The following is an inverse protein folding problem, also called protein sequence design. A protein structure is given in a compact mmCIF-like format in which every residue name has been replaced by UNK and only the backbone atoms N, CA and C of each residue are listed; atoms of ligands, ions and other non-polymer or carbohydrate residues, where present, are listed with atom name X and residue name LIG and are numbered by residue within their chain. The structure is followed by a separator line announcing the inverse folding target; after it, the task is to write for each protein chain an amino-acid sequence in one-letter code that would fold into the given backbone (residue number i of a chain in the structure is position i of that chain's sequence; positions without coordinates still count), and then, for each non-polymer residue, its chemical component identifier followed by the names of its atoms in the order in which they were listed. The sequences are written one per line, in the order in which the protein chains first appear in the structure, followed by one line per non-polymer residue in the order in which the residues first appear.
data_IF_529875005767
#
_entry.id   IF_529875005767
#
_cell.length_a   1.000
_cell.length_b   1.000
_cell.length_c   1.000
_cell.angle_alpha   90.00
_cell.angle_beta   90.00
_cell.angle_gamma   90.00
#
_symmetry.space_group_name_H-M   'P 1'
#
loop_
_entity.id
_entity.type
_entity.pdbx_description
1 polymer ?
#
# COMPACT_ATOMS: atom_id res chain seq x y z
N UNK A 1 -10.75 -3.53 20.68
CA UNK A 1 -11.70 -2.79 19.34
C UNK A 1 -12.86 -3.73 19.35
N UNK A 2 -13.23 -2.43 19.28
CA UNK A 2 -15.15 -2.50 18.76
C UNK A 2 -15.95 -2.83 17.46
N UNK A 3 -16.49 -4.04 18.18
CA UNK A 3 -17.00 -5.37 16.67
C UNK A 3 -17.28 -4.03 15.25
N UNK A 4 -17.75 -3.20 15.28
CA UNK A 4 -17.58 -1.89 14.41
C UNK A 4 -15.91 -1.13 13.72
N UNK A 5 -14.96 -1.19 14.13
CA UNK A 5 -14.19 -0.59 13.70
C UNK A 5 -13.43 -1.95 13.36
N UNK A 6 -13.73 -3.30 13.65
CA UNK A 6 -13.11 -4.73 13.38
C UNK A 6 -13.92 -4.45 11.31
N UNK A 7 -15.21 -4.59 12.09
CA UNK A 7 -16.29 -5.01 10.09
C UNK A 7 -15.41 -3.71 9.31
N UNK A 8 -15.25 -2.57 9.51
CA UNK A 8 -14.94 -1.44 9.44
C UNK A 8 -13.44 -1.59 8.40
N UNK A 9 -12.80 -2.05 9.14
CA UNK A 9 -11.16 -2.44 8.21
C UNK A 9 -11.11 -3.17 7.83
N UNK A 10 -11.81 -4.58 8.26
CA UNK A 10 -11.82 -5.86 7.25
C UNK A 10 -12.62 -5.38 6.06
N UNK A 11 -13.60 -4.74 5.75
CA UNK A 11 -14.28 -4.20 4.28
C UNK A 11 -12.95 -3.41 3.57
N UNK A 12 -12.30 -2.27 4.40
CA UNK A 12 -11.33 -1.71 3.73
C UNK A 12 -10.17 -2.09 3.08
N UNK A 13 -9.57 -3.41 3.86
CA UNK A 13 -8.45 -3.94 3.79
C UNK A 13 -9.52 -5.04 2.75
N UNK A 14 -10.08 -5.42 2.33
CA UNK A 14 -11.14 -6.47 1.21
C UNK A 14 -10.47 -5.65 0.12
N UNK A 15 -11.27 -4.25 0.35
CA UNK A 15 -11.90 -3.21 -0.97
C UNK A 15 -10.07 -2.93 -1.83
N UNK A 16 -8.95 -2.60 -0.76
CA UNK A 16 -7.85 -2.61 -1.26
C UNK A 16 -7.16 -3.70 -1.80
N UNK A 17 -7.33 -4.79 -1.37
CA UNK A 17 -6.93 -5.78 -1.68
C UNK A 17 -7.35 -6.39 -2.59
N UNK A 18 -8.07 -6.52 -3.43
CA UNK A 18 -8.72 -7.04 -4.69
C UNK A 18 -8.42 -6.01 -5.78
N UNK A 19 -8.12 -4.80 -5.18
CA UNK A 19 -7.71 -3.52 -6.41
C UNK A 19 -6.35 -3.90 -7.24
N UNK A 20 -5.75 -4.25 -8.09
CA UNK A 20 -4.93 -4.11 -8.55
C UNK A 20 -4.35 -2.90 -8.56
N UNK A 21 -2.75 -2.82 -6.96
CA UNK A 21 -1.97 -1.89 -7.32
C UNK A 21 -1.09 -1.70 -8.07
N UNK A 22 -0.42 -0.83 -8.39
CA UNK A 22 1.01 -0.44 -8.89
C UNK A 22 2.01 -1.22 -9.10
N UNK A 23 2.00 -2.03 -8.09
CA UNK A 23 2.95 -3.10 -8.19
C UNK A 23 2.67 -4.41 -9.43
N UNK A 24 1.26 -4.72 -9.26
CA UNK A 24 0.31 -5.85 -10.17
C UNK A 24 1.08 -5.10 -11.80
N UNK A 25 0.53 -3.62 -12.22
CA UNK A 25 0.90 -3.51 -13.40
C UNK A 25 2.21 -3.01 -13.53
N UNK A 26 3.46 -2.42 -12.71
CA UNK A 26 4.55 -2.83 -13.20
C UNK A 26 4.85 -4.92 -13.43
N UNK A 27 4.70 -5.29 -12.99
CA UNK A 27 5.12 -6.94 -12.95
C UNK A 27 4.41 -7.14 -14.56
N UNK A 28 3.02 -6.95 -14.85
CA UNK A 28 2.46 -7.05 -15.95
C UNK A 28 3.17 -6.47 -17.25
N UNK A 29 3.42 -5.24 -17.17
CA UNK A 29 3.87 -4.06 -18.02
C UNK A 29 6.11 -4.73 -18.59
N UNK A 30 6.33 -5.11 -16.95
CA UNK A 30 7.61 -5.79 -17.50
C UNK A 30 7.66 -7.01 -18.31
N UNK A 31 6.92 -8.11 -17.39
CA UNK A 31 5.81 -9.41 -17.69
C UNK A 31 5.64 -9.39 -19.79
N UNK A 32 5.20 -8.72 -19.92
CA UNK A 32 4.80 -8.08 -21.53
C UNK A 32 5.60 -7.37 -22.36
N UNK A 33 7.01 -6.70 -21.72
CA UNK A 33 7.90 -6.27 -22.64
C UNK A 33 9.03 -7.45 -22.64
N UNK A 34 9.25 -7.96 -21.48
CA UNK A 34 10.58 -9.03 -21.62
C UNK A 34 10.42 -10.49 -20.93
N UNK A 35 8.89 -10.84 -20.93
CA UNK A 35 8.74 -12.42 -20.81
C UNK A 35 9.00 -12.43 -18.96
N UNK A 36 8.31 -13.73 -19.03
CA UNK A 36 7.85 -14.12 -17.18
C UNK A 36 8.88 -14.02 -16.67
N UNK A 37 10.09 -14.59 -17.04
CA UNK A 37 11.42 -14.72 -16.44
C UNK A 37 11.92 -13.18 -15.97
N UNK A 38 11.70 -12.34 -16.16
CA UNK A 38 12.19 -10.95 -16.15
C UNK A 38 11.36 -10.71 -15.22
N UNK A 39 10.20 -11.35 -14.35
CA UNK A 39 9.34 -10.54 -13.65
C UNK A 39 9.90 -10.71 -12.12
N UNK A 40 11.06 -12.24 -12.19
CA UNK A 40 11.29 -12.08 -10.93
C UNK A 40 12.22 -11.81 -9.86
N UNK A 41 13.27 -10.90 -10.04
CA UNK A 41 13.91 -10.15 -9.13
C UNK A 41 13.15 -8.42 -8.90
N UNK A 42 12.18 -8.91 -10.14
CA UNK A 42 10.74 -7.10 -10.23
C UNK A 42 10.04 -8.02 -8.71
N UNK A 43 9.41 -9.28 -8.78
CA UNK A 43 8.63 -10.11 -7.45
C UNK A 43 9.48 -9.77 -6.58
N UNK A 44 10.37 -10.48 -6.35
CA UNK A 44 11.55 -10.75 -5.37
C UNK A 44 11.43 -9.42 -4.46
N UNK A 45 11.98 -8.22 -5.09
CA UNK A 45 12.30 -6.74 -4.60
C UNK A 45 11.03 -6.35 -4.23
N UNK A 46 9.69 -6.12 -4.99
CA UNK A 46 8.65 -5.83 -4.31
C UNK A 46 8.31 -6.71 -2.72
N UNK A 47 8.25 -8.22 -2.98
CA UNK A 47 8.49 -8.94 -1.53
C UNK A 47 9.08 -8.30 -0.21
N UNK A 48 9.98 -8.52 -0.90
CA UNK A 48 11.62 -7.94 0.51
C UNK A 48 10.87 -6.89 1.21
N UNK A 49 10.58 -5.80 0.09
CA UNK A 49 9.96 -4.81 0.72
C UNK A 49 9.36 -4.08 1.15
N UNK A 50 7.91 -5.19 0.91
CA UNK A 50 6.51 -5.34 1.70
C UNK A 50 6.47 -6.38 3.19
N UNK A 51 7.80 -7.03 3.02
CA UNK A 51 8.25 -7.74 4.68
C UNK A 51 8.95 -6.40 5.38
N UNK A 52 9.60 -5.95 4.77
CA UNK A 52 10.13 -4.76 5.49
C UNK A 52 9.31 -3.66 6.04
N UNK A 53 8.77 -3.27 5.32
CA UNK A 53 7.36 -2.60 5.04
C UNK A 53 6.82 -2.54 6.92
N UNK A 54 6.02 -4.26 6.58
CA UNK A 54 5.36 -4.92 7.52
C UNK A 54 6.42 -4.67 8.94
N UNK A 55 7.32 -4.72 9.19
CA UNK A 55 8.36 -4.99 10.08
C UNK A 55 8.33 -3.78 11.02
N UNK A 56 8.41 -2.92 10.25
CA UNK A 56 8.61 -1.26 10.00
C UNK A 56 7.76 -1.13 10.98
N UNK A 57 6.10 -1.20 9.87
CA UNK A 57 4.54 -0.79 10.68
C UNK A 57 4.62 -1.23 12.27
N UNK A 58 5.09 -2.69 12.54
CA UNK A 58 4.53 -3.23 13.78
C UNK A 58 5.98 -3.04 14.31
N UNK A 59 7.03 -2.80 14.57
CA UNK A 59 8.09 -2.36 15.24
C UNK A 59 7.53 -0.39 15.62
N UNK A 60 7.75 -0.13 14.65
CA UNK A 60 7.53 1.77 14.44
C UNK A 60 6.40 2.21 15.21
N UNK A 61 5.34 1.90 13.93
CA UNK A 61 4.06 2.62 13.83
C UNK A 61 3.29 2.79 15.09
N UNK A 62 3.46 2.20 16.28
CA UNK A 62 3.36 2.20 17.31
C UNK A 62 3.61 3.22 18.22
N UNK A 63 5.17 3.30 17.72
CA UNK A 63 5.58 4.74 18.84
C UNK A 63 5.53 5.54 18.27
N UNK A 64 5.17 5.70 17.22
CA UNK A 64 4.61 6.95 16.66
C UNK A 64 3.37 7.30 16.69
N UNK A 65 2.26 6.26 16.86
CA UNK A 65 0.88 6.89 16.91
C UNK A 65 0.58 7.10 18.45
N UNK A 66 1.63 6.42 19.76
CA UNK A 66 1.14 6.85 21.20
C UNK A 66 1.75 8.13 21.46
N UNK A 67 3.16 8.47 20.69
CA UNK A 67 4.08 9.42 21.01
C UNK A 67 3.73 11.09 19.79
N UNK A 68 3.11 11.06 18.84
CA UNK A 68 3.09 11.86 17.60
C UNK A 68 1.81 11.34 16.99
N UNK A 69 0.52 11.65 17.62
CA UNK A 69 -0.89 11.66 17.38
C UNK A 69 -0.38 12.70 16.12
N UNK A 70 -0.77 14.02 16.40
CA UNK A 70 -0.77 14.97 15.51
C UNK A 70 -0.19 14.75 13.92
N UNK A 71 1.17 14.39 14.02
CA UNK A 71 1.86 13.99 12.89
C UNK A 71 1.52 13.02 11.88
N UNK A 72 0.60 12.09 12.86
CA UNK A 72 0.57 10.56 12.17
C UNK A 72 -0.90 10.88 11.44
N UNK A 73 -1.55 12.28 11.94
CA UNK A 73 -3.01 12.74 11.68
C UNK A 73 -2.66 13.26 9.91
N UNK A 74 -1.20 14.48 10.44
CA UNK A 74 -1.09 15.42 8.99
C UNK A 74 -0.81 14.31 7.93
N UNK A 75 0.33 12.98 8.16
CA UNK A 75 0.57 12.40 7.11
C UNK A 75 -0.64 11.15 6.22
N UNK A 76 -1.42 10.68 7.66
CA UNK A 76 -2.95 10.16 7.08
C UNK A 76 -3.69 11.21 5.95
N UNK A 77 -4.09 12.48 6.14
CA UNK A 77 -4.72 13.82 5.21
C UNK A 77 -3.94 13.33 4.23
N UNK A 78 -2.72 14.05 4.19
CA UNK A 78 -1.39 14.25 2.94
C UNK A 78 -1.58 12.70 2.42
N UNK A 79 -1.50 11.79 2.59
CA UNK A 79 -1.56 10.47 2.38
C UNK A 79 -2.84 10.36 1.27
N UNK A 80 -3.75 10.61 2.05
CA UNK A 80 -5.03 10.29 1.38
C UNK A 80 -5.25 11.21 -0.01
N UNK A 81 -4.95 12.57 0.27
CA UNK A 81 -4.80 13.37 -1.05
C UNK A 81 -3.94 12.73 -1.84
N UNK A 82 -3.13 12.58 -2.19
CA UNK A 82 -1.68 11.99 -2.55
C UNK A 82 -2.64 10.88 -3.42
N UNK A 83 -3.60 9.77 -2.68
CA UNK A 83 -4.19 8.86 -3.07
C UNK A 83 -5.13 9.29 -4.26
N UNK A 84 -6.11 10.18 -3.74
CA UNK A 84 -6.97 10.94 -4.68
C UNK A 84 -6.55 11.50 -5.70
N UNK A 85 -5.26 12.01 -6.06
CA UNK A 85 -4.18 12.53 -7.10
C UNK A 85 -3.42 11.25 -8.10
N UNK A 86 -3.34 10.06 -7.43
CA UNK A 86 -3.06 9.00 -8.51
C UNK A 86 -4.34 8.38 -8.63
N UNK A 87 -5.28 8.53 -8.47
CA UNK A 87 -6.46 8.32 -8.63
C UNK A 87 -6.85 8.91 -9.91
N UNK A 88 -6.74 10.15 -10.13
CA UNK A 88 -7.39 11.37 -11.17
C UNK A 88 -6.59 10.99 -12.21
N UNK A 89 -4.96 10.68 -11.69
CA UNK A 89 -3.90 10.27 -12.64
C UNK A 89 -4.38 9.54 -13.54
N UNK A 90 -4.69 8.15 -12.87
CA UNK A 90 -4.93 7.01 -14.09
C UNK A 90 -6.50 6.73 -14.26
N UNK A 91 -7.04 7.45 -13.90
CA UNK A 91 -8.45 8.08 -14.63
C UNK A 91 -8.55 8.51 -16.17
N UNK A 92 -7.08 9.70 -16.31
CA UNK A 92 -7.14 10.81 -17.24
C UNK A 92 -5.62 10.19 -18.20
N UNK A 93 -5.29 9.17 -17.90
CA UNK A 93 -3.91 8.40 -18.33
C UNK A 93 -4.48 7.69 -19.76
#
# INVERSE_FOLDING_TARGET
MSQEAAISFFIAVLIFGVTPGPGVFAILARGLASGAGACFWLAFGMTISDMLYLIAACLGLAIIATHWGEVFTVIRIVGAIYLIYLGYKMWTA
#
